data_IF_426670925399
#
_entry.id   IF_426670925399
#
_cell.length_a   1.000
_cell.length_b   1.000
_cell.length_c   1.000
_cell.angle_alpha   90.00
_cell.angle_beta   90.00
_cell.angle_gamma   90.00
#
_symmetry.space_group_name_H-M   'P 1'
#
loop_
_entity.id
_entity.type
_entity.pdbx_description
1 polymer ?
#
# COMPACT_ATOMS: atom_id res chain seq x y z
N UNK A 1 -7.95 3.85 -33.76
CA UNK A 1 -9.05 3.44 -32.91
C UNK A 1 -8.06 2.18 -32.72
N UNK A 2 -7.26 1.35 -32.81
CA UNK A 2 -6.36 0.54 -32.19
C UNK A 2 -5.45 1.19 -31.30
N UNK A 3 -4.92 2.21 -31.64
CA UNK A 3 -3.61 2.50 -30.37
C UNK A 3 -4.49 3.68 -29.07
N UNK A 4 -5.53 3.80 -28.94
CA UNK A 4 -6.39 3.62 -28.01
C UNK A 4 -6.49 2.78 -27.16
N UNK A 5 -7.13 1.83 -27.31
CA UNK A 5 -7.41 0.26 -27.37
C UNK A 5 -5.84 0.07 -26.55
N UNK A 6 -4.93 0.05 -27.24
CA UNK A 6 -3.48 -0.47 -26.67
C UNK A 6 -2.49 0.45 -25.81
N UNK A 7 -3.22 1.00 -25.43
CA UNK A 7 -2.70 2.34 -24.13
C UNK A 7 -3.60 1.48 -22.73
N UNK A 8 -5.05 1.79 -23.44
CA UNK A 8 -5.93 1.77 -22.32
C UNK A 8 -5.41 0.14 -21.48
N UNK A 9 -5.21 -1.47 -22.61
CA UNK A 9 -4.37 -2.68 -22.30
C UNK A 9 -3.78 -2.41 -21.39
N UNK A 10 -2.63 -1.61 -21.69
CA UNK A 10 -1.55 -1.36 -21.29
C UNK A 10 -1.34 -0.44 -19.74
N UNK A 11 -2.05 0.21 -19.36
CA UNK A 11 -2.66 1.11 -18.39
C UNK A 11 -3.02 -0.22 -17.64
N UNK A 12 -4.40 -0.47 -17.66
CA UNK A 12 -4.70 -1.59 -16.94
C UNK A 12 -3.97 -2.94 -16.37
N UNK A 13 -2.81 -3.61 -17.07
CA UNK A 13 -1.71 -4.33 -16.86
C UNK A 13 -0.99 -4.03 -15.68
N UNK A 14 -0.19 -2.32 -16.05
CA UNK A 14 0.38 -1.59 -15.41
C UNK A 14 -0.30 -1.56 -13.92
N UNK A 15 -1.12 -1.08 -14.12
CA UNK A 15 -1.95 -1.08 -12.51
C UNK A 15 -2.54 -2.69 -11.95
N UNK A 16 -2.81 -3.45 -12.57
CA UNK A 16 -2.78 -4.62 -12.03
C UNK A 16 -1.30 -5.19 -11.55
N UNK A 17 -0.34 -4.94 -12.32
CA UNK A 17 0.91 -5.38 -11.65
C UNK A 17 1.49 -4.69 -10.71
N UNK A 18 1.43 -3.39 -10.68
CA UNK A 18 1.56 -2.10 -9.55
C UNK A 18 1.00 -2.63 -7.99
N UNK A 19 -0.83 -3.08 -8.23
CA UNK A 19 -1.51 -3.40 -7.17
C UNK A 19 -0.88 -5.06 -6.56
N UNK A 20 -0.17 -5.67 -7.74
CA UNK A 20 0.25 -7.34 -7.01
C UNK A 20 1.51 -6.94 -6.44
N UNK A 21 2.46 -6.27 -6.58
CA UNK A 21 3.38 -5.75 -5.77
C UNK A 21 3.29 -5.04 -4.43
N UNK A 22 2.26 -4.14 -4.85
CA UNK A 22 1.76 -3.61 -3.39
C UNK A 22 1.12 -4.26 -2.20
N UNK A 23 0.23 -5.29 -3.07
CA UNK A 23 0.01 -6.50 -2.61
C UNK A 23 1.47 -7.60 -1.69
N UNK A 24 2.18 -7.91 -2.18
CA UNK A 24 3.52 -8.18 -1.27
C UNK A 24 4.27 -7.42 -0.73
N UNK A 25 4.03 -6.39 -0.80
CA UNK A 25 4.84 -5.02 0.10
C UNK A 25 4.20 -5.59 1.10
N UNK A 26 2.62 -5.16 1.31
CA UNK A 26 1.86 -5.18 2.45
C UNK A 26 1.71 -6.55 3.43
N UNK A 27 2.02 -7.62 2.69
CA UNK A 27 2.60 -9.05 3.13
C UNK A 27 3.70 -9.07 3.87
N UNK A 28 4.84 -9.16 3.12
CA UNK A 28 6.20 -8.77 3.64
C UNK A 28 6.36 -8.14 5.02
N UNK A 29 5.76 -6.37 4.75
CA UNK A 29 5.50 -5.61 6.05
C UNK A 29 4.85 -6.27 6.85
N UNK A 30 3.75 -7.16 7.27
CA UNK A 30 2.58 -7.48 8.37
C UNK A 30 3.79 -9.07 8.59
N UNK A 31 4.81 -9.29 8.13
CA UNK A 31 5.24 -10.66 8.48
C UNK A 31 6.19 -9.87 9.24
N UNK A 32 7.44 -8.81 8.43
CA UNK A 32 8.75 -8.13 9.09
C UNK A 32 8.15 -7.75 10.32
N UNK A 33 6.76 -6.93 10.69
CA UNK A 33 6.70 -6.08 12.03
C UNK A 33 5.47 -7.47 12.86
N UNK A 34 5.63 -9.03 12.61
CA UNK A 34 5.46 -9.68 13.68
C UNK A 34 6.66 -10.27 14.41
N UNK A 35 7.79 -9.92 13.10
CA UNK A 35 9.24 -10.59 13.38
C UNK A 35 9.64 -9.52 14.80
N UNK A 36 9.68 -8.36 14.17
CA UNK A 36 9.52 -7.24 15.37
C UNK A 36 9.13 -7.22 16.62
N UNK A 37 7.62 -7.54 16.35
CA UNK A 37 7.12 -7.97 18.16
C UNK A 37 7.99 -9.55 18.50
N UNK A 38 8.62 -9.94 17.92
CA UNK A 38 9.03 -11.12 18.37
C UNK A 38 10.76 -11.29 19.10
N UNK A 39 11.09 -9.95 18.80
CA UNK A 39 12.26 -9.47 19.33
C UNK A 39 13.69 -9.55 18.26
N UNK A 40 13.00 -10.08 16.76
CA UNK A 40 14.26 -10.14 15.78
C UNK A 40 14.86 -8.55 15.38
N UNK A 41 15.61 -8.70 15.98
CA UNK A 41 16.77 -7.77 14.41
C UNK A 41 16.66 -5.96 14.61
N UNK A 42 17.51 -5.34 14.31
CA UNK A 42 17.42 -4.25 13.65
C UNK A 42 17.31 -4.27 12.23
N UNK A 43 17.39 -5.60 11.61
CA UNK A 43 17.36 -6.11 9.74
C UNK A 43 15.74 -5.65 9.46
N UNK A 44 15.30 -6.22 10.56
CA UNK A 44 13.78 -6.24 10.28
C UNK A 44 13.21 -5.20 10.55
N UNK A 45 13.55 -4.08 11.06
CA UNK A 45 12.95 -2.84 11.24
C UNK A 45 13.48 -2.16 9.71
N UNK A 46 14.62 -2.60 9.67
CA UNK A 46 15.14 -1.59 7.57
C UNK A 46 14.05 -2.54 6.70
N UNK A 47 13.99 -3.49 6.91
CA UNK A 47 13.37 -4.04 5.96
C UNK A 47 11.58 -3.64 6.00
N UNK A 48 11.25 -3.36 7.14
CA UNK A 48 9.64 -2.98 7.38
C UNK A 48 9.79 -1.33 6.72
N UNK A 49 10.64 -0.92 7.96
CA UNK A 49 10.93 0.76 7.05
C UNK A 49 10.92 1.09 4.98
N UNK A 50 11.82 -0.05 4.77
CA UNK A 50 11.84 0.20 3.35
C UNK A 50 10.36 -0.22 2.73
N UNK A 51 9.89 -1.19 3.09
CA UNK A 51 8.59 -1.64 2.84
C UNK A 51 7.77 -0.53 2.46
N UNK A 52 7.21 0.48 3.91
CA UNK A 52 6.45 1.37 3.93
C UNK A 52 7.00 2.45 3.01
N UNK A 53 7.90 2.88 2.99
CA UNK A 53 8.08 3.81 1.57
C UNK A 53 8.42 3.50 0.36
N UNK A 54 8.33 2.38 0.00
CA UNK A 54 8.12 1.96 -1.68
C UNK A 54 6.53 1.73 -1.42
N UNK A 55 5.76 1.29 -0.55
CA UNK A 55 4.08 0.91 -0.26
C UNK A 55 3.70 2.29 -1.15
N UNK A 56 4.10 3.66 -0.74
CA UNK A 56 3.73 4.89 -0.43
C UNK A 56 3.96 5.57 -2.07
N UNK A 57 5.08 5.12 -2.31
CA UNK A 57 5.24 5.47 -4.31
C UNK A 57 4.13 4.61 -5.05
N UNK A 58 4.26 3.36 -4.57
CA UNK A 58 3.18 2.80 -5.43
C UNK A 58 2.09 3.05 -5.13
N UNK A 59 1.38 3.05 -4.00
CA UNK A 59 0.33 3.80 -3.48
C UNK A 59 -0.82 5.39 -4.92
N UNK A 60 0.75 6.14 -4.28
CA UNK A 60 0.61 7.43 -4.84
C UNK A 60 0.22 7.47 -6.34
N UNK A 61 1.35 6.34 -7.17
CA UNK A 61 1.19 6.24 -8.43
C UNK A 61 -0.19 5.62 -8.68
N UNK A 62 -0.95 4.61 -8.22
CA UNK A 62 -2.47 4.16 -8.05
C UNK A 62 -3.10 5.03 -8.03
N UNK A 63 -3.23 5.98 -6.92
CA UNK A 63 -4.26 7.00 -6.99
C UNK A 63 -4.67 7.77 -8.05
N UNK A 64 -3.37 8.33 -8.55
CA UNK A 64 -3.21 8.80 -9.94
C UNK A 64 -3.50 8.68 -11.06
N UNK A 65 -3.41 7.08 -11.34
CA UNK A 65 -3.70 6.56 -12.62
C UNK A 65 -5.21 6.34 -12.33
N UNK A 66 -5.54 5.90 -11.27
CA UNK A 66 -7.46 5.93 -11.11
C UNK A 66 -7.98 6.97 -10.95
N UNK A 67 -7.53 8.22 -10.46
CA UNK A 67 -8.42 9.49 -10.65
C UNK A 67 -7.93 9.99 -12.03
N UNK A 68 -6.94 9.45 -13.17
CA UNK A 68 -6.89 9.92 -14.06
C UNK A 68 -8.00 9.14 -15.27
N UNK A 69 -7.91 7.57 -14.92
CA UNK A 69 -8.97 7.01 -15.48
C UNK A 69 -10.55 7.09 -15.33
N UNK A 70 -10.94 7.23 -14.16
CA UNK A 70 -11.85 6.78 -13.54
C UNK A 70 -12.57 8.74 -13.22
N UNK A 71 -11.96 9.64 -12.93
CA UNK A 71 -12.31 10.80 -12.52
C UNK A 71 -12.30 10.88 -10.66
N UNK A 72 -13.02 12.00 -10.62
CA UNK A 72 -12.81 12.07 -8.86
C UNK A 72 -14.52 11.96 -8.25
N UNK A 73 -14.58 11.18 -7.65
CA UNK A 73 -15.70 10.73 -6.97
C UNK A 73 -15.36 10.96 -4.97
N UNK A 74 -16.42 11.66 -4.82
CA UNK A 74 -15.98 11.85 -2.90
C UNK A 74 -15.80 10.10 -2.73
N UNK A 75 -16.37 8.88 -3.09
CA UNK A 75 -16.13 7.77 -2.60
C UNK A 75 -14.55 7.22 -3.05
N UNK A 76 -14.36 7.70 -4.15
CA UNK A 76 -12.51 7.33 -4.57
C UNK A 76 -11.99 8.24 -3.76
N UNK A 77 -11.96 9.71 -3.41
CA UNK A 77 -11.61 10.75 -2.66
C UNK A 77 -11.52 10.07 -1.40
N UNK A 78 -12.47 9.51 -0.57
CA UNK A 78 -12.41 8.74 0.53
C UNK A 78 -11.39 7.68 0.70
N UNK A 79 -11.94 6.78 -0.15
CA UNK A 79 -10.91 5.63 -0.19
C UNK A 79 -9.40 5.86 -0.19
N UNK A 80 -8.80 6.60 -0.95
CA UNK A 80 -8.01 6.94 -1.09
C UNK A 80 -6.89 7.82 -0.42
N UNK A 81 -8.22 8.50 0.72
CA UNK A 81 -7.62 9.48 2.01
C UNK A 81 -7.51 8.54 3.25
N UNK A 82 -8.48 7.11 2.84
CA UNK A 82 -8.35 6.80 4.30
C UNK A 82 -7.06 5.88 4.18
N UNK A 83 -6.78 5.19 3.09
CA UNK A 83 -5.51 4.47 2.48
C UNK A 83 -4.29 5.35 2.71
N UNK A 84 -4.11 6.76 2.58
CA UNK A 84 -3.19 7.40 2.67
C UNK A 84 -2.68 7.73 4.07
N UNK A 85 -3.70 7.47 5.13
CA UNK A 85 -3.96 8.12 6.83
C UNK A 85 -3.26 6.07 6.78
N UNK A 86 -3.35 5.10 6.84
CA UNK A 86 -3.12 3.92 6.73
C UNK A 86 -1.04 4.12 6.71
N UNK A 87 -1.15 4.60 5.62
CA UNK A 87 0.36 4.23 4.83
C UNK A 87 1.15 5.23 5.70
N UNK A 88 0.69 6.45 5.84
CA UNK A 88 1.38 7.73 6.60
C UNK A 88 1.86 7.21 8.22
N UNK A 89 0.44 6.63 9.08
CA UNK A 89 0.39 5.92 10.44
C UNK A 89 2.16 4.95 10.36
N UNK A 90 1.49 4.39 9.62
CA UNK A 90 2.59 3.40 9.52
C UNK A 90 4.45 4.08 9.32
N UNK A 91 4.19 4.87 8.46
CA UNK A 91 5.91 5.58 8.42
C UNK A 91 6.13 6.34 9.84
N UNK A 92 4.95 7.09 10.32
CA UNK A 92 5.21 7.61 11.49
C UNK A 92 5.62 6.80 12.61
N UNK A 93 4.93 5.40 12.81
CA UNK A 93 5.36 4.88 14.02
C UNK A 93 6.38 3.89 14.05
N UNK A 94 7.04 3.87 12.12
CA UNK A 94 8.34 2.80 12.44
C UNK A 94 9.03 3.94 13.02
N UNK A 95 9.11 5.37 12.46
CA UNK A 95 10.19 6.51 13.07
C UNK A 95 9.87 6.50 14.47
N UNK A 96 9.02 6.23 15.35
CA UNK A 96 8.72 6.35 16.84
C UNK A 96 9.63 5.17 17.65
N UNK A 97 10.94 6.01 18.14
CA UNK A 97 11.62 5.22 19.09
C UNK A 97 11.13 4.34 20.22
N UNK A 98 9.71 4.35 20.12
CA UNK A 98 8.97 4.04 21.82
C UNK A 98 8.56 2.17 20.93
N UNK A 99 9.13 0.90 22.13
CA UNK A 99 9.17 0.30 22.23
C UNK A 99 7.53 0.02 22.16
N UNK A 100 6.73 0.53 22.87
CA UNK A 100 5.03 0.05 23.10
C UNK A 100 4.69 0.39 21.53
N UNK A 101 4.95 1.03 20.33
CA UNK A 101 4.78 1.29 19.33
C UNK A 101 4.93 0.50 18.48
N UNK A 102 6.08 -0.59 18.65
CA UNK A 102 6.32 -1.93 17.72
C UNK A 102 5.25 -2.72 18.26
N UNK A 103 3.94 -2.80 19.09
CA UNK A 103 3.34 -3.94 19.30
C UNK A 103 2.22 -4.07 18.78
N UNK A 104 2.14 -2.97 18.18
CA UNK A 104 0.78 -2.09 17.31
C UNK A 104 1.47 -2.27 15.29
N UNK A 105 2.55 -2.69 15.42
CA UNK A 105 3.04 -3.17 13.80
C UNK A 105 2.45 -3.88 13.02
N UNK A 106 2.16 -5.24 13.34
CA UNK A 106 1.70 -6.43 13.14
C UNK A 106 -0.18 -5.91 12.82
N UNK A 107 -0.48 -4.95 13.46
CA UNK A 107 -1.66 -4.31 13.43
C UNK A 107 -1.71 -3.40 12.23
N UNK A 108 -0.50 -2.75 11.82
CA UNK A 108 -0.72 -2.13 11.12
C UNK A 108 -0.54 -2.88 9.45
N UNK A 109 0.19 -3.32 9.87
CA UNK A 109 0.31 -4.53 8.74
C UNK A 109 -0.50 -5.22 8.18
N UNK A 110 -1.78 -5.47 8.61
CA UNK A 110 -3.28 -6.24 8.38
C UNK A 110 -3.73 -5.16 7.63
N UNK A 111 -3.66 -4.22 8.60
CA UNK A 111 -4.64 -3.02 7.71
C UNK A 111 -4.09 -2.59 6.55
N UNK A 112 -2.81 -2.61 6.26
CA UNK A 112 -2.68 -2.53 4.96
C UNK A 112 -3.39 -3.40 3.85
N UNK A 113 -2.87 -4.52 4.02
CA UNK A 113 -3.48 -6.15 3.40
C UNK A 113 -4.79 -5.50 3.00
N UNK A 114 -5.83 -5.10 4.12
CA UNK A 114 -7.49 -4.93 3.91
C UNK A 114 -7.73 -4.24 2.94
N UNK A 115 -6.66 -3.10 3.15
CA UNK A 115 -6.82 -1.79 2.49
C UNK A 115 -6.48 -1.96 1.37
N UNK A 116 -5.14 -2.77 0.84
CA UNK A 116 -4.63 -2.79 -0.39
C UNK A 116 -5.97 -4.00 -0.95
N UNK A 117 -6.53 -4.97 -0.25
CA UNK A 117 -7.59 -5.71 -0.73
C UNK A 117 -8.83 -4.97 -1.28
N UNK A 118 -9.52 -4.07 -0.45
CA UNK A 118 -10.36 -2.89 -0.98
C UNK A 118 -10.18 -1.88 -2.15
N UNK A 119 -8.74 -1.78 -2.55
CA UNK A 119 -8.74 -0.77 -3.43
C UNK A 119 -8.47 -1.20 -4.85
N UNK A 120 -7.95 -2.77 -4.74
CA UNK A 120 -7.80 -3.54 -6.05
C UNK A 120 -9.42 -4.38 -6.14
N UNK A 121 -10.38 -4.67 -5.34
CA UNK A 121 -11.39 -4.73 -5.66
C UNK A 121 -12.41 -3.49 -6.30
N UNK A 122 -11.72 -2.23 -5.52
CA UNK A 122 -12.67 -1.16 -6.25
C UNK A 122 -12.51 -0.26 -7.82
N UNK A 123 -10.77 -0.26 -7.93
CA UNK A 123 -10.39 0.28 -8.45
C UNK A 123 -9.42 -0.11 -9.10
N UNK A 124 -9.31 -1.48 -9.10
CA UNK A 124 -8.46 -2.37 -10.82
C UNK A 124 -9.70 -3.00 -10.95
N UNK A 125 -9.64 -2.73 -12.17
CA UNK A 125 -11.00 -3.67 -13.08
C UNK A 125 -10.48 -4.75 -13.35
N UNK A 126 -11.01 -6.07 -13.26
CA UNK A 126 -10.59 -7.34 -13.91
C UNK A 126 -11.40 -7.19 -15.43
#
# INVERSE_FOLDING_TARGET
MSGILELLNAFTNLSTLLASIGMILATTSFISGLQMVKGKGPVEKKIHRGNGIITFGIFAVLAVMSFVSYGFSLLSLGGWAAGFFIILSKVLIVRSKSRRANKYVSWLGASLICMWLYIVYIHIPL
#
